data_IF_761321629934
#
_entry.id   IF_761321629934
#
_cell.length_a   1.000
_cell.length_b   1.000
_cell.length_c   1.000
_cell.angle_alpha   90.00
_cell.angle_beta   90.00
_cell.angle_gamma   90.00
#
_symmetry.space_group_name_H-M   'P 1'
#
loop_
_entity.id
_entity.type
_entity.pdbx_description
1 polymer ?
#
# COMPACT_ATOMS: atom_id res chain seq x y z
N UNK A 1 -5.64 -35.38 0.13
CA UNK A 1 -4.65 -34.48 0.59
C UNK A 1 -4.40 -32.95 0.41
N UNK A 2 -5.04 -31.94 0.89
CA UNK A 2 -4.71 -30.31 0.70
C UNK A 2 -4.32 -30.38 1.92
N UNK A 3 -2.86 -29.89 1.91
CA UNK A 3 -2.18 -29.04 2.06
C UNK A 3 -2.19 -27.83 2.25
N UNK A 4 -3.35 -27.24 3.14
CA UNK A 4 -2.88 -25.83 3.67
C UNK A 4 -1.84 -25.48 4.40
N UNK A 5 -0.87 -25.14 3.94
CA UNK A 5 0.30 -24.78 4.59
C UNK A 5 0.42 -23.42 5.32
N UNK A 6 0.35 -23.36 6.71
CA UNK A 6 0.62 -22.28 7.54
C UNK A 6 1.45 -21.29 6.80
N UNK A 7 1.40 -19.88 7.24
CA UNK A 7 2.44 -19.38 6.61
C UNK A 7 3.80 -19.80 7.05
N UNK A 8 4.86 -19.69 6.26
CA UNK A 8 6.24 -19.91 7.24
C UNK A 8 7.20 -18.68 7.31
N UNK A 9 7.63 -18.87 8.31
CA UNK A 9 8.53 -17.55 8.29
C UNK A 9 9.37 -17.32 7.40
N UNK A 10 9.31 -17.46 6.07
CA UNK A 10 10.29 -16.90 4.98
C UNK A 10 9.57 -16.50 3.84
N UNK A 11 7.97 -16.32 4.27
CA UNK A 11 6.87 -16.05 3.25
C UNK A 11 7.54 -14.10 3.57
N UNK A 12 7.14 -13.49 2.54
CA UNK A 12 7.47 -12.03 3.01
C UNK A 12 6.05 -11.08 3.48
N UNK A 13 6.20 -10.28 4.18
CA UNK A 13 4.78 -9.23 4.16
C UNK A 13 5.13 -8.20 2.39
N UNK A 14 4.52 -8.17 1.89
CA UNK A 14 4.27 -7.48 0.93
C UNK A 14 3.95 -6.02 0.83
N UNK A 15 4.65 -5.06 0.74
CA UNK A 15 3.75 -3.74 0.84
C UNK A 15 4.00 -3.17 -0.73
N UNK A 16 2.95 -2.60 -0.52
CA UNK A 16 2.67 -1.94 -2.42
C UNK A 16 2.92 -0.39 -2.44
N UNK A 17 3.26 0.08 -2.91
CA UNK A 17 2.91 1.59 -3.49
C UNK A 17 1.45 1.87 -4.43
N UNK A 18 0.40 1.74 -3.55
CA UNK A 18 -0.59 2.05 -4.47
C UNK A 18 -0.47 3.25 -5.74
N UNK A 19 -0.16 4.17 -4.91
CA UNK A 19 -0.37 5.14 -6.11
C UNK A 19 0.92 4.80 -7.19
N UNK A 20 1.74 4.34 -7.34
CA UNK A 20 3.36 4.33 -7.90
C UNK A 20 2.53 3.06 -9.16
N UNK A 21 1.91 2.24 -8.10
CA UNK A 21 1.48 0.89 -9.38
C UNK A 21 0.05 1.29 -10.06
N UNK A 22 -0.45 2.07 -9.67
CA UNK A 22 -1.82 2.31 -10.62
C UNK A 22 -1.26 3.81 -11.38
N UNK A 23 -0.31 4.27 -11.40
CA UNK A 23 -0.11 5.64 -12.49
C UNK A 23 0.88 4.50 -13.62
N UNK A 24 1.67 3.61 -12.97
CA UNK A 24 2.33 2.55 -14.35
C UNK A 24 1.11 1.68 -14.86
N UNK A 25 0.18 1.33 -14.26
CA UNK A 25 -0.91 0.78 -14.79
C UNK A 25 -1.61 1.62 -16.14
N UNK A 26 -1.75 2.80 -15.54
CA UNK A 26 -2.55 3.44 -16.20
C UNK A 26 -1.84 4.55 -17.48
N UNK A 27 -0.89 4.80 -17.46
CA UNK A 27 0.26 5.18 -18.80
C UNK A 27 0.64 3.81 -19.22
N UNK A 28 0.45 2.41 -19.05
CA UNK A 28 1.25 1.43 -19.87
C UNK A 28 -0.31 0.56 -20.53
N UNK A 29 -1.43 0.75 -20.51
CA UNK A 29 -2.58 0.27 -21.05
C UNK A 29 -3.85 1.29 -21.40
N UNK A 30 -3.77 0.87 -22.58
CA UNK A 30 -4.56 1.86 -23.44
C UNK A 30 -5.98 2.25 -22.77
N UNK A 31 -6.38 3.18 -22.73
CA UNK A 31 -7.94 4.00 -21.96
C UNK A 31 -8.35 3.62 -22.71
N UNK A 32 -8.97 2.87 -24.02
CA UNK A 32 -10.13 1.97 -24.31
C UNK A 32 -10.54 0.75 -23.56
N UNK A 33 -9.54 0.41 -23.09
CA UNK A 33 -10.15 -0.78 -21.43
C UNK A 33 -10.94 0.21 -20.55
N UNK A 34 -12.58 -0.11 -20.68
CA UNK A 34 -13.45 0.66 -20.55
C UNK A 34 -14.67 -0.45 -19.75
N UNK A 35 -15.82 -0.85 -19.33
CA UNK A 35 -16.75 -1.01 -19.05
C UNK A 35 -17.60 -0.63 -20.38
N UNK A 36 -18.59 -1.63 -20.78
CA UNK A 36 -20.13 -1.11 -21.94
C UNK A 36 -20.45 0.03 -20.92
N UNK A 37 -20.60 0.40 -20.38
CA UNK A 37 -21.19 1.48 -19.69
C UNK A 37 -20.60 3.02 -19.90
N UNK A 38 -18.80 2.83 -20.49
CA UNK A 38 -18.17 3.88 -20.73
C UNK A 38 -16.96 3.99 -19.55
N UNK A 39 -17.25 3.58 -18.55
CA UNK A 39 -16.08 3.37 -17.23
C UNK A 39 -14.79 3.41 -17.46
N UNK A 40 -13.67 3.65 -17.40
CA UNK A 40 -12.43 3.31 -17.91
C UNK A 40 -12.19 2.71 -16.69
N UNK A 41 -11.28 1.33 -16.58
CA UNK A 41 -10.75 0.70 -15.96
C UNK A 41 -9.10 -0.02 -16.45
N UNK A 42 -8.59 0.62 -17.07
CA UNK A 42 -7.11 0.59 -17.59
C UNK A 42 -5.68 0.34 -16.03
N UNK A 43 -5.98 1.35 -15.23
CA UNK A 43 -5.73 1.23 -13.82
C UNK A 43 -5.91 0.33 -13.41
N UNK A 44 -7.45 0.08 -13.29
CA UNK A 44 -7.58 -1.43 -12.07
C UNK A 44 -7.47 -2.43 -12.77
N UNK A 45 -7.40 -2.79 -14.18
CA UNK A 45 -6.84 -3.73 -15.10
C UNK A 45 -5.11 -4.55 -14.85
N UNK A 46 -4.86 -3.44 -15.03
CA UNK A 46 -3.20 -3.16 -14.91
C UNK A 46 -2.29 -3.51 -13.44
N UNK A 47 -3.24 -2.89 -12.50
CA UNK A 47 -2.98 -3.05 -10.89
C UNK A 47 -3.23 -4.51 -10.62
N UNK A 48 -4.37 -4.94 -11.21
CA UNK A 48 -5.24 -6.50 -10.68
C UNK A 48 -4.06 -7.24 -11.56
N UNK A 49 -3.37 -7.30 -12.92
CA UNK A 49 -2.59 -7.97 -13.22
C UNK A 49 -1.53 -8.07 -12.15
N UNK A 50 -0.61 -6.82 -11.65
CA UNK A 50 0.45 -6.88 -11.20
C UNK A 50 0.18 -7.67 -9.83
N UNK A 51 -0.95 -6.91 -9.37
CA UNK A 51 -0.99 -7.91 -7.78
C UNK A 51 -1.13 -8.93 -7.81
N UNK A 52 -1.86 -9.84 -8.86
CA UNK A 52 -1.63 -11.20 -9.00
C UNK A 52 -0.29 -11.98 -9.66
N UNK A 53 0.50 -11.03 -9.84
CA UNK A 53 1.97 -11.68 -10.27
C UNK A 53 3.11 -11.97 -8.86
N UNK A 54 2.32 -10.41 -8.52
CA UNK A 54 3.39 -10.49 -7.14
C UNK A 54 3.05 -11.01 -6.28
N UNK A 55 1.91 -11.42 -6.30
CA UNK A 55 1.86 -12.54 -4.81
C UNK A 55 1.76 -14.11 -5.61
N UNK A 56 1.71 -14.18 -6.30
CA UNK A 56 2.08 -15.44 -7.38
C UNK A 56 3.70 -15.49 -6.88
N UNK A 57 4.62 -14.60 -7.25
CA UNK A 57 6.09 -14.60 -7.55
C UNK A 57 6.36 -14.52 -5.85
N UNK A 58 6.49 -14.00 -5.07
CA UNK A 58 6.67 -13.44 -4.00
C UNK A 58 5.95 -14.20 -2.81
N UNK A 59 4.72 -14.80 -3.32
CA UNK A 59 3.94 -15.85 -1.95
C UNK A 59 3.83 -15.50 -0.73
N UNK A 60 3.61 -13.93 -0.25
CA UNK A 60 3.54 -13.01 0.98
C UNK A 60 2.36 -13.86 1.81
N UNK A 61 3.16 -13.85 3.13
CA UNK A 61 1.64 -14.21 4.03
C UNK A 61 1.07 -12.99 4.38
N UNK A 62 1.28 -11.70 4.26
CA UNK A 62 0.69 -10.57 4.85
C UNK A 62 0.93 -9.40 3.40
N UNK A 63 0.24 -8.67 3.72
CA UNK A 63 0.20 -7.43 2.30
C UNK A 63 -0.61 -6.21 2.90
N UNK A 64 0.05 -5.24 2.21
CA UNK A 64 -0.95 -4.09 2.47
C UNK A 64 -0.28 -3.24 1.19
N UNK A 65 -1.57 -2.06 0.93
CA UNK A 65 -1.66 -1.27 -0.20
C UNK A 65 -1.42 0.12 0.59
N UNK A 66 -0.39 0.72 0.44
CA UNK A 66 -0.42 2.07 0.78
C UNK A 66 -0.92 3.15 -0.17
N UNK A 67 -1.68 4.39 0.14
CA UNK A 67 -1.94 5.04 -0.42
C UNK A 67 -1.82 6.43 -0.08
N UNK A 68 -1.86 7.64 -1.11
CA UNK A 68 -1.78 9.21 -0.46
C UNK A 68 -3.17 9.22 -0.35
N UNK A 69 -3.26 10.25 1.00
CA UNK A 69 -4.58 10.96 0.92
C UNK A 69 -4.67 11.99 0.69
N UNK A 70 -5.36 12.61 0.24
CA UNK A 70 -6.21 14.10 0.15
C UNK A 70 -5.60 15.33 1.20
N UNK A 71 -5.18 16.37 0.90
CA UNK A 71 -4.73 17.39 2.05
C UNK A 71 -3.59 18.08 2.04
N UNK A 72 -2.50 17.43 1.24
CA UNK A 72 -0.76 17.81 1.46
C UNK A 72 -0.58 16.94 2.51
N UNK A 73 1.01 17.09 2.85
CA UNK A 73 1.57 16.60 3.76
C UNK A 73 2.53 17.22 4.56
N UNK A 74 3.31 16.94 5.05
CA UNK A 74 4.10 17.69 6.12
C UNK A 74 5.39 18.19 4.71
N UNK A 75 5.74 17.73 4.55
CA UNK A 75 6.69 18.11 3.19
C UNK A 75 6.45 19.76 2.35
N UNK A 76 5.21 19.50 2.19
CA UNK A 76 4.50 21.07 1.97
C UNK A 76 4.73 22.23 2.50
N UNK A 77 4.84 22.08 3.65
CA UNK A 77 5.41 22.48 4.86
C UNK A 77 6.82 23.24 4.93
N UNK A 78 7.81 22.30 4.05
CA UNK A 78 8.87 22.41 4.59
C UNK A 78 9.54 23.30 2.98
N UNK A 79 8.66 22.78 2.00
CA UNK A 79 9.34 23.49 0.87
C UNK A 79 8.25 24.14 0.00
N UNK A 80 8.33 25.21 -0.36
CA UNK A 80 7.04 25.88 -1.26
C UNK A 80 6.78 24.87 -2.55
N UNK A 81 7.96 24.30 -3.17
CA UNK A 81 8.31 24.23 -4.91
C UNK A 81 8.22 22.65 -4.30
N UNK A 82 7.54 22.03 -3.75
CA UNK A 82 7.96 20.17 -3.24
C UNK A 82 6.71 20.26 -4.16
N UNK A 83 6.83 18.69 -5.27
CA UNK A 83 6.55 18.57 -5.69
C UNK A 83 5.86 19.38 -7.23
N UNK A 84 6.40 20.41 -7.22
CA UNK A 84 5.97 21.91 -7.74
C UNK A 84 6.31 21.80 -8.83
N UNK A 85 5.29 22.17 -10.18
CA UNK A 85 5.16 21.29 -11.92
C UNK A 85 5.24 20.31 -12.07
N UNK A 86 4.79 19.40 -11.05
CA UNK A 86 4.26 17.92 -11.85
C UNK A 86 3.07 18.14 -12.85
N UNK A 87 3.24 17.15 -13.60
CA UNK A 87 1.61 17.01 -14.17
C UNK A 87 0.98 16.94 -13.43
N UNK A 88 -0.47 17.81 -13.94
CA UNK A 88 -1.74 17.40 -12.86
C UNK A 88 -2.26 16.05 -13.35
N UNK A 89 -2.63 15.22 -12.29
CA UNK A 89 -3.07 13.61 -11.84
C UNK A 89 -4.35 14.26 -13.48
N UNK A 90 -4.30 13.09 -13.88
CA UNK A 90 -4.99 12.66 -15.11
C UNK A 90 -6.57 12.84 -14.52
N UNK A 91 -7.54 13.73 -14.84
CA UNK A 91 -9.05 13.20 -13.96
C UNK A 91 -9.48 11.66 -14.20
N UNK A 92 -9.18 10.89 -15.42
CA UNK A 92 -9.53 10.07 -15.43
C UNK A 92 -8.76 8.39 -14.61
N UNK A 93 -7.85 9.07 -13.78
CA UNK A 93 -7.23 7.85 -13.29
C UNK A 93 -8.16 8.15 -11.60
N UNK A 94 -8.43 9.48 -11.26
CA UNK A 94 -8.83 9.79 -10.16
C UNK A 94 -10.02 8.69 -9.50
N UNK A 95 -10.67 8.35 -10.29
CA UNK A 95 -12.10 7.40 -10.15
C UNK A 95 -11.09 5.83 -9.70
N UNK A 96 -10.50 5.94 -10.60
CA UNK A 96 -9.55 4.32 -10.45
C UNK A 96 -9.38 4.22 -9.55
N UNK A 97 -8.85 5.13 -8.31
CA UNK A 97 -7.98 4.75 -7.40
C UNK A 97 -9.00 4.01 -6.03
N UNK A 98 -10.63 4.38 -5.94
CA UNK A 98 -11.72 3.95 -5.70
C UNK A 98 -11.89 2.70 -5.80
N UNK A 99 -11.48 2.39 -7.30
CA UNK A 99 -11.44 0.98 -7.97
C UNK A 99 -10.58 -0.08 -7.31
N UNK A 100 -9.82 0.31 -7.39
CA UNK A 100 -8.36 -0.04 -7.01
C UNK A 100 -8.51 -0.78 -5.16
N UNK A 101 -8.87 0.55 -4.31
CA UNK A 101 -9.30 0.29 -3.36
C UNK A 101 -10.59 -0.91 -2.75
N UNK A 102 -11.77 -1.07 -3.96
CA UNK A 102 -12.27 -1.45 -3.83
C UNK A 102 -11.95 -3.24 -4.36
N UNK A 103 -10.97 -3.82 -5.16
CA UNK A 103 -10.41 -4.91 -5.52
C UNK A 103 -9.70 -5.04 -3.88
N UNK A 104 -9.26 -4.25 -3.75
CA UNK A 104 -8.08 -4.89 -2.36
C UNK A 104 -9.14 -5.28 -0.95
N UNK A 105 -10.38 -4.40 -1.07
CA UNK A 105 -11.66 -4.38 -0.04
C UNK A 105 -12.09 -5.99 -0.52
N UNK A 106 -12.55 -6.44 -1.59
CA UNK A 106 -13.10 -7.51 -1.69
C UNK A 106 -12.11 -8.35 -1.67
N UNK A 107 -10.75 -8.54 -2.11
CA UNK A 107 -9.80 -9.53 -1.28
C UNK A 107 -9.32 -9.69 0.22
N UNK A 108 -9.56 -8.16 0.86
CA UNK A 108 -9.71 -8.39 2.20
C UNK A 108 -8.29 -7.95 2.50
N UNK A 109 -7.77 -7.44 1.85
CA UNK A 109 -6.31 -6.31 1.78
C UNK A 109 -6.36 -5.08 2.29
N UNK A 110 -5.63 -4.88 3.25
CA UNK A 110 -6.06 -3.74 4.12
C UNK A 110 -4.80 -2.52 2.94
N UNK A 111 -6.06 -1.18 2.56
CA UNK A 111 -5.47 -0.23 2.38
C UNK A 111 -5.14 1.01 3.45
N UNK A 112 -3.81 1.64 3.28
CA UNK A 112 -3.63 2.19 4.51
C UNK A 112 -3.05 3.18 4.23
N UNK A 113 -3.81 4.69 4.86
CA UNK A 113 -3.01 6.05 4.39
C UNK A 113 -3.42 6.85 5.73
N UNK A 114 -2.40 7.64 6.02
CA UNK A 114 -2.31 8.38 7.01
C UNK A 114 -2.57 10.22 6.83
N UNK A 115 -3.60 11.14 6.96
CA UNK A 115 -3.15 12.17 6.77
C UNK A 115 -1.49 12.83 7.00
N UNK A 116 -1.86 13.52 6.33
CA UNK A 116 -0.49 14.31 6.50
C UNK A 116 0.96 13.68 6.51
N UNK A 117 0.90 12.75 5.90
CA UNK A 117 1.92 12.10 5.81
C UNK A 117 1.96 10.76 4.22
N UNK A 118 3.10 11.05 3.50
CA UNK A 118 2.96 10.31 2.31
C UNK A 118 3.25 8.69 2.61
N UNK A 119 2.56 7.83 0.86
CA UNK A 119 2.10 6.81 0.82
C UNK A 119 3.74 5.97 1.56
N UNK A 120 4.83 6.54 0.84
CA UNK A 120 6.07 6.38 1.14
C UNK A 120 6.78 6.45 2.49
N UNK A 121 6.31 6.72 3.26
CA UNK A 121 6.74 7.24 5.07
C UNK A 121 5.42 5.93 5.78
N UNK A 122 4.38 5.42 5.05
CA UNK A 122 3.69 4.29 5.69
C UNK A 122 4.40 3.49 5.34
N UNK A 123 5.09 3.20 4.02
CA UNK A 123 5.86 2.05 3.54
C UNK A 123 7.21 1.83 4.49
N UNK A 124 7.67 2.84 4.26
CA UNK A 124 9.24 3.06 5.31
C UNK A 124 9.10 2.85 6.85
N UNK A 125 7.35 2.69 7.11
CA UNK A 125 7.08 2.39 8.90
C UNK A 125 6.66 1.74 8.80
N UNK A 126 6.01 0.73 7.84
CA UNK A 126 5.13 -0.70 7.96
C UNK A 126 6.81 -1.87 8.04
N UNK A 127 7.81 -1.40 6.62
CA UNK A 127 9.09 -2.12 7.13
C UNK A 127 10.16 -2.10 7.68
N UNK A 128 9.86 -0.97 8.46
CA UNK A 128 10.73 -0.89 9.95
C UNK A 128 9.91 -1.76 11.19
N UNK A 129 8.70 -1.75 11.64
CA UNK A 129 7.94 -2.54 11.77
C UNK A 129 8.23 -4.30 11.57
N UNK A 130 8.66 -4.16 10.54
CA UNK A 130 7.99 -5.86 10.03
C UNK A 130 10.20 -6.37 10.14
N UNK A 131 10.85 -5.65 10.02
CA UNK A 131 12.05 -5.69 10.26
C UNK A 131 12.32 -6.14 11.57
N UNK A 132 11.61 -5.01 12.65
CA UNK A 132 11.96 -5.65 14.05
C UNK A 132 11.33 -6.94 14.54
N UNK A 133 10.46 -7.52 13.94
CA UNK A 133 10.05 -8.67 14.40
C UNK A 133 10.62 -10.01 13.40
N UNK A 134 11.82 -9.54 12.55
CA UNK A 134 12.47 -10.07 11.70
C UNK A 134 11.67 -10.75 10.48
N UNK A 135 10.72 -9.89 9.96
CA UNK A 135 9.75 -10.73 8.97
C UNK A 135 10.70 -10.23 7.65
N UNK A 136 10.86 -10.84 6.80
CA UNK A 136 10.81 -10.64 5.59
C UNK A 136 10.41 -9.77 4.91
N UNK A 137 10.26 -8.51 4.19
CA UNK A 137 9.88 -7.47 3.63
C UNK A 137 10.16 -7.34 2.40
N UNK A 138 8.88 -7.30 1.45
CA UNK A 138 9.38 -6.86 -0.02
C UNK A 138 8.34 -5.38 0.08
N UNK A 139 8.87 -4.71 -0.51
CA UNK A 139 8.39 -3.27 -0.79
C UNK A 139 8.44 -3.07 -2.72
N UNK A 140 6.89 -2.68 -3.08
CA UNK A 140 7.08 -2.90 -4.28
C UNK A 140 6.33 -1.32 -4.65
N UNK A 141 7.57 -0.62 -5.61
CA UNK A 141 7.18 0.62 -5.84
C UNK A 141 8.05 1.15 -7.07
N UNK A 142 7.84 2.23 -7.24
CA UNK A 142 8.65 2.77 -8.93
C UNK A 142 9.34 3.66 -8.56
N UNK A 143 9.54 4.49 -7.51
CA UNK A 143 9.90 5.26 -6.26
C UNK A 143 11.41 4.77 -6.60
N UNK A 144 12.47 5.76 -6.43
CA UNK A 144 13.77 5.16 -5.99
C UNK A 144 14.07 6.20 -4.57
N UNK A 145 13.22 6.64 -3.77
CA UNK A 145 13.59 6.85 -2.62
C UNK A 145 13.36 6.05 -1.70
N UNK A 146 12.40 5.00 -1.88
CA UNK A 146 12.32 3.81 -1.31
C UNK A 146 13.44 3.01 -0.78
N UNK A 147 15.17 3.50 -2.02
CA UNK A 147 15.84 2.51 -2.01
C UNK A 147 16.87 2.87 -0.69
N UNK A 148 16.46 3.70 0.17
CA UNK A 148 17.03 4.12 1.61
C UNK A 148 16.61 3.40 2.42
N UNK A 149 15.18 2.45 2.18
CA UNK A 149 15.08 1.51 2.93
C UNK A 149 15.17 0.37 2.73
N UNK A 150 15.96 -0.23 2.08
CA UNK A 150 16.92 -1.57 2.22
C UNK A 150 17.77 -2.15 2.91
N UNK A 151 17.79 -2.75 3.83
CA UNK A 151 18.26 -3.80 5.10
C UNK A 151 18.21 -5.01 5.06
N UNK A 152 19.26 -5.51 5.19
CA UNK A 152 19.29 -7.01 4.89
C UNK A 152 19.41 -7.47 6.30
N UNK A 153 19.21 -8.82 6.19
CA UNK A 153 18.40 -9.62 5.70
C UNK A 153 16.96 -9.62 4.98
N UNK A 154 16.39 -8.50 6.00
CA UNK A 154 14.83 -8.50 5.89
C UNK A 154 14.15 -7.75 5.15
N UNK A 155 14.60 -6.02 4.93
CA UNK A 155 14.24 -5.33 3.96
C UNK A 155 14.41 -5.44 2.64
N UNK A 156 13.83 -5.81 1.16
CA UNK A 156 14.43 -5.49 -0.15
C UNK A 156 13.19 -4.50 -0.37
N UNK A 157 14.02 -4.11 -1.85
CA UNK A 157 12.69 -3.23 -2.86
C UNK A 157 12.89 -4.00 -3.92
N UNK A 158 11.58 -4.38 -4.31
CA UNK A 158 11.38 -4.49 -6.04
C UNK A 158 10.67 -3.70 -6.63
N UNK A 159 11.59 -3.13 -7.66
CA UNK A 159 11.58 -1.82 -8.30
C UNK A 159 10.80 -1.80 -9.78
N UNK A 160 9.77 -1.35 -9.65
CA UNK A 160 9.10 -1.54 -10.94
C UNK A 160 9.64 0.04 -11.81
N UNK A 161 10.74 -0.89 -13.27
CA UNK A 161 10.97 -0.29 -13.75
C UNK A 161 10.20 0.77 -15.08
N UNK A 162 9.80 -0.16 -15.34
CA UNK A 162 8.42 0.12 -16.18
C UNK A 162 7.97 -0.70 -17.23
N UNK A 163 6.41 -0.32 -17.09
CA UNK A 163 5.38 -1.06 -17.08
C UNK A 163 4.45 -2.16 -15.72
N UNK A 164 4.18 -3.12 -16.30
CA UNK A 164 3.66 -4.31 -15.29
C UNK A 164 4.04 -5.18 -15.17
N UNK A 165 5.31 -5.68 -15.75
CA UNK A 165 5.89 -6.34 -15.41
C UNK A 165 7.65 -6.58 -15.37
N UNK A 166 8.08 -6.03 -15.58
CA UNK A 166 9.99 -5.40 -15.58
C UNK A 166 9.94 -5.04 -14.02
N UNK A 167 10.59 -5.55 -13.01
CA UNK A 167 11.26 -5.28 -12.17
C UNK A 167 12.60 -5.73 -11.89
N UNK A 168 13.03 -5.01 -11.00
CA UNK A 168 14.56 -5.45 -10.55
C UNK A 168 14.36 -5.24 -8.82
N UNK A 169 14.67 -6.37 -8.23
CA UNK A 169 15.04 -7.00 -6.76
C UNK A 169 16.45 -6.15 -6.12
N UNK A 170 16.04 -5.12 -5.60
CA UNK A 170 17.61 -4.82 -4.72
C UNK A 170 17.72 -4.80 -2.95
N UNK A 171 18.88 -5.71 -2.68
CA UNK A 171 19.70 -5.62 -1.55
C UNK A 171 20.52 -4.97 -1.51
N UNK A 172 21.20 -4.83 -0.29
CA UNK A 172 22.04 -3.36 0.25
C UNK A 172 23.07 -3.13 -1.32
N UNK A 173 23.66 -4.73 -1.45
CA UNK A 173 24.64 -5.17 -2.52
C UNK A 173 24.45 -4.23 -3.79
N UNK A 174 23.23 -4.42 -4.47
CA UNK A 174 22.57 -4.29 -5.50
C UNK A 174 22.15 -2.58 -5.29
N UNK A 175 21.76 -2.22 -4.39
CA UNK A 175 21.76 -0.17 -4.15
C UNK A 175 23.39 0.16 -4.43
N UNK A 176 24.35 -0.47 -3.73
CA UNK A 176 25.66 -0.14 -3.64
C UNK A 176 26.07 -0.57 -5.35
N UNK A 177 26.09 -1.38 -5.68
CA UNK A 177 26.18 -1.53 -6.85
C UNK A 177 25.29 -0.23 -8.26
N UNK A 178 24.71 -0.06 -7.95
CA UNK A 178 23.83 0.75 -8.84
C UNK A 178 23.91 2.26 -8.52
N UNK A 179 24.25 2.49 -7.35
CA UNK A 179 24.11 4.08 -6.74
C UNK A 179 25.31 4.65 -6.31
N UNK A 180 26.52 3.91 -5.84
CA UNK A 180 27.92 3.60 -5.70
C UNK A 180 27.96 4.06 -4.07
N UNK A 181 26.34 4.02 -3.74
CA UNK A 181 26.43 4.73 -2.10
C UNK A 181 25.27 3.39 -1.16
N UNK A 182 25.50 3.35 -0.22
CA UNK A 182 24.75 2.47 0.92
C UNK A 182 22.84 2.96 1.15
N UNK A 183 22.35 1.92 1.35
CA UNK A 183 21.22 2.38 1.20
C UNK A 183 20.80 3.57 2.18
N UNK A 184 21.60 3.79 3.83
CA UNK A 184 21.41 4.56 4.65
C UNK A 184 22.21 5.85 4.12
N UNK A 185 23.08 6.22 3.19
CA UNK A 185 23.21 7.47 2.79
C UNK A 185 22.52 7.68 1.50
N UNK A 186 21.36 7.00 0.90
CA UNK A 186 20.60 7.25 -0.27
C UNK A 186 20.47 8.57 -0.04
N UNK A 187 19.69 9.40 0.96
CA UNK A 187 18.62 10.53 1.26
C UNK A 187 20.22 11.23 1.09
N UNK A 188 20.87 11.54 1.78
CA UNK A 188 22.16 12.38 1.28
C UNK A 188 22.44 12.69 -0.20
N UNK A 189 22.77 10.76 -0.94
CA UNK A 189 23.39 11.12 -2.13
C UNK A 189 22.59 11.74 -3.15
N UNK A 190 20.69 11.56 -2.78
CA UNK A 190 20.01 11.81 -3.75
C UNK A 190 19.82 13.52 -3.52
N UNK A 191 20.06 14.26 -2.00
CA UNK A 191 20.16 15.54 -1.93
C UNK A 191 20.82 16.52 -2.88
N UNK A 192 22.24 15.54 -3.02
CA UNK A 192 23.42 16.54 -3.34
C UNK A 192 22.87 16.24 -5.43
N UNK A 193 22.30 15.16 -5.77
CA UNK A 193 21.97 14.98 -7.04
C UNK A 193 20.77 15.64 -7.78
N UNK A 194 19.89 15.65 -6.67
CA UNK A 194 18.30 16.88 -6.92
C UNK A 194 17.59 15.06 -7.24
N UNK A 195 16.14 15.38 -7.66
CA UNK A 195 14.96 15.03 -8.45
C UNK A 195 14.49 15.71 -8.85
N UNK A 196 14.13 15.15 -9.95
CA UNK A 196 13.52 15.92 -10.77
C UNK A 196 11.93 15.49 -11.38
N UNK A 197 11.70 14.43 -10.52
CA UNK A 197 10.03 14.34 -10.45
C UNK A 197 9.77 15.01 -9.39
N UNK A 198 10.35 15.30 -8.33
CA UNK A 198 9.71 15.91 -7.10
C UNK A 198 10.12 17.67 -7.25
N UNK A 199 10.24 17.87 -8.19
CA UNK A 199 11.16 19.76 -8.27
C UNK A 199 11.81 19.89 -7.08
N UNK A 200 13.32 18.90 -6.90
CA UNK A 200 13.92 19.06 -6.00
C UNK A 200 15.52 19.58 -6.82
N UNK A 201 15.36 20.64 -7.28
CA UNK A 201 16.86 20.68 -7.71
C UNK A 201 18.16 20.37 -6.94
N UNK A 202 18.93 19.67 -7.45
CA UNK A 202 20.22 18.85 -6.85
C UNK A 202 21.67 20.40 -6.38
N UNK A 203 22.50 19.64 -6.24
CA UNK A 203 23.82 20.77 -6.59
C UNK A 203 24.31 21.10 -7.41
N UNK A 204 24.39 22.77 -8.22
CA UNK A 204 25.04 22.50 -9.35
C UNK A 204 26.21 21.88 -9.93
N UNK A 205 26.57 20.86 -11.03
CA UNK A 205 27.56 20.09 -10.91
C UNK A 205 28.07 18.83 -10.21
N UNK A 206 26.73 18.96 -9.01
CA UNK A 206 26.74 17.71 -8.54
C UNK A 206 26.19 16.45 -8.90
N UNK A 207 26.20 15.32 -10.39
CA UNK A 207 25.42 14.64 -10.63
C UNK A 207 25.85 13.01 -9.78
N UNK A 208 25.04 11.96 -10.02
CA UNK A 208 25.25 10.64 -9.87
C UNK A 208 26.40 10.81 -9.10
N UNK A 209 27.83 10.42 -10.10
CA UNK A 209 28.65 9.93 -9.91
C UNK A 209 29.56 10.77 -8.97
N UNK A 210 29.48 12.14 -9.10
CA UNK A 210 30.06 13.06 -8.32
C UNK A 210 29.55 12.77 -6.67
N UNK A 211 28.23 13.05 -6.62
CA UNK A 211 27.47 12.41 -5.14
C UNK A 211 28.25 10.87 -4.89
N UNK A 212 28.21 10.36 -5.37
CA UNK A 212 28.36 8.92 -5.06
C UNK A 212 30.33 8.82 -4.86
N UNK A 213 31.20 9.46 -5.20
CA UNK A 213 32.12 9.56 -5.01
C UNK A 213 32.29 10.53 -3.56
N UNK A 214 31.46 11.59 -3.46
CA UNK A 214 31.93 12.43 -2.01
C UNK A 214 31.66 11.36 -0.69
N UNK A 215 30.62 10.48 -1.46
CA UNK A 215 30.08 9.75 0.09
C UNK A 215 31.00 8.45 0.00
N UNK A 216 31.56 8.22 -1.03
CA UNK A 216 32.79 7.26 -1.35
C UNK A 216 33.86 7.56 0.38
N UNK A 217 34.09 9.25 -0.09
CA UNK A 217 35.29 9.86 0.78
C UNK A 217 34.11 9.90 2.71
N UNK A 218 33.57 10.63 2.44
CA UNK A 218 33.30 12.06 3.55
C UNK A 218 31.76 10.94 3.92
N UNK A 219 31.75 10.88 5.33
CA UNK A 219 30.20 9.88 6.27
C UNK A 219 29.19 10.39 6.01
N UNK A 220 28.71 11.92 5.36
CA UNK A 220 27.68 12.60 6.23
C UNK A 220 28.08 14.11 5.46
N UNK A 221 26.84 14.60 5.15
CA UNK A 221 26.79 16.06 5.36
C UNK A 221 27.66 17.14 5.69
N UNK A 222 27.91 16.78 7.23
CA UNK A 222 28.67 17.48 8.23
C UNK A 222 30.10 17.48 7.66
N UNK A 223 30.39 16.30 7.43
CA UNK A 223 32.19 15.66 7.70
C UNK A 223 32.36 16.11 5.92
N UNK A 224 31.28 16.41 4.78
CA UNK A 224 31.31 16.66 3.48
C UNK A 224 32.20 18.70 3.55
N UNK A 225 30.81 19.03 4.02
CA UNK A 225 31.36 20.18 4.72
C UNK A 225 32.54 21.03 5.32
N UNK A 226 32.71 20.30 6.50
CA UNK A 226 34.20 20.59 7.12
C UNK A 226 35.33 20.84 6.38
N UNK A 227 35.05 19.73 4.96
CA UNK A 227 36.29 19.32 4.50
C UNK A 227 36.13 19.99 3.37
N UNK A 228 35.48 20.51 2.94
CA UNK A 228 34.60 21.52 1.44
C UNK A 228 36.07 22.07 0.98
N UNK A 229 36.89 22.42 1.93
CA UNK A 229 38.08 23.20 1.49
C UNK A 229 39.13 22.79 0.88
N UNK A 230 38.72 20.99 0.69
CA UNK A 230 39.99 20.18 0.16
C UNK A 230 39.14 20.08 -1.02
N UNK A 231 38.18 20.42 -1.76
CA UNK A 231 37.70 20.04 -2.98
C UNK A 231 38.21 20.79 -4.21
N UNK A 232 38.53 20.40 -5.09
CA UNK A 232 38.41 21.14 -6.78
C UNK A 232 37.88 22.17 -6.28
N UNK A 233 38.33 23.63 -6.86
CA UNK A 233 38.03 25.18 -6.70
C UNK A 233 36.33 25.52 -7.25
N UNK A 234 35.54 24.75 -8.76
CA UNK A 234 34.55 24.90 -8.82
C UNK A 234 33.45 24.29 -7.90
N UNK A 235 34.01 22.49 -7.79
CA UNK A 235 33.18 21.88 -6.47
C UNK A 235 32.72 22.65 -5.42
N UNK A 236 34.20 23.06 -4.76
CA UNK A 236 33.85 24.14 -3.49
C UNK A 236 32.84 24.96 -3.54
N UNK A 237 33.30 25.61 -4.65
CA UNK A 237 32.47 26.75 -5.12
C UNK A 237 30.59 26.48 -4.59
N UNK A 238 30.70 25.41 -5.76
CA UNK A 238 29.16 25.25 -5.46
C UNK A 238 28.81 24.42 -4.10
N UNK A 239 29.41 23.83 -3.76
CA UNK A 239 28.76 23.21 -2.42
C UNK A 239 28.84 24.41 -1.65
N UNK A 240 29.58 25.06 -1.47
CA UNK A 240 29.51 26.13 -0.37
C UNK A 240 28.55 26.86 -0.81
N UNK A 241 28.04 27.29 -1.85
CA UNK A 241 27.27 28.26 -2.02
C UNK A 241 25.63 27.15 -2.35
N UNK A 242 25.61 26.00 -1.83
CA UNK A 242 24.10 25.18 -2.24
C UNK A 242 23.88 24.51 -0.84
N UNK A 243 24.70 24.43 -0.22
CA UNK A 243 25.21 23.71 1.43
C UNK A 243 23.61 23.73 1.85
N UNK A 244 23.14 24.99 2.29
CA UNK A 244 21.32 25.38 3.08
C UNK A 244 20.58 24.64 2.01
N UNK A 245 20.40 24.07 0.50
CA UNK A 245 19.48 23.47 -0.43
C UNK A 245 19.77 21.92 -0.38
N UNK A 246 21.20 21.21 0.07
CA UNK A 246 21.49 20.39 0.37
C UNK A 246 21.26 19.72 1.12
N UNK A 247 21.27 20.45 2.69
CA UNK A 247 20.51 20.07 3.92
C UNK A 247 19.51 19.85 4.22
N UNK A 248 18.44 21.15 2.88
CA UNK A 248 17.26 21.12 2.86
C UNK A 248 16.49 19.97 2.57
N UNK A 249 16.96 19.50 0.97
CA UNK A 249 16.72 18.51 0.25
C UNK A 249 16.73 17.11 0.91
N UNK A 250 17.77 16.73 1.71
CA UNK A 250 17.99 15.94 2.29
C UNK A 250 17.07 15.37 3.59
N UNK A 251 16.90 16.57 4.35
CA UNK A 251 15.49 16.25 4.90
C UNK A 251 14.61 16.13 4.73
N UNK A 252 13.60 16.68 3.74
CA UNK A 252 12.57 16.45 2.53
C UNK A 252 12.49 14.88 2.08
N UNK A 253 13.89 14.44 1.51
CA UNK A 253 13.98 13.19 1.23
C UNK A 253 13.98 12.21 2.06
N UNK A 254 14.21 12.56 3.28
CA UNK A 254 14.26 11.10 4.26
C UNK A 254 13.13 10.85 4.19
N UNK A 255 12.60 9.79 4.44
CA UNK A 255 11.17 9.27 4.86
C UNK A 255 11.43 8.73 6.38
N UNK A 256 9.76 9.04 6.78
CA UNK A 256 9.68 8.99 8.04
C UNK A 256 9.39 7.13 8.37
N UNK A 257 10.08 7.00 9.77
CA UNK A 257 9.87 5.06 9.57
C UNK A 257 9.25 4.99 10.79
N UNK A 258 8.50 6.14 11.88
CA UNK A 258 7.48 6.30 13.24
C UNK A 258 5.86 6.67 12.66
N UNK A 259 5.18 6.57 11.95
CA UNK A 259 4.08 7.63 11.07
C UNK A 259 3.15 6.73 12.36
N UNK A 260 2.08 7.48 12.55
CA UNK A 260 1.33 6.53 13.82
C UNK A 260 0.27 6.03 13.27
N UNK A 261 0.82 4.69 12.87
CA UNK A 261 -0.44 3.68 11.99
C UNK A 261 -1.31 3.23 13.42
N UNK A 262 -2.22 2.81 13.08
CA UNK A 262 -3.11 2.39 13.88
C UNK A 262 -3.55 0.65 13.29
N UNK A 263 -3.06 0.53 12.50
CA UNK A 263 -2.94 -0.94 12.09
C UNK A 263 -1.40 -1.69 12.22
N UNK A 264 -1.44 -3.17 13.11
CA UNK A 264 -0.53 -3.95 13.33
C UNK A 264 -0.34 -4.83 12.09
N UNK A 265 1.06 -5.51 12.46
CA UNK A 265 1.42 -6.64 11.17
C UNK A 265 0.64 -7.22 10.77
N UNK A 266 -0.27 -8.38 12.06
CA UNK A 266 -0.88 -9.04 12.25
C UNK A 266 -2.79 -9.17 11.26
N UNK A 267 -2.91 -7.66 11.73
CA UNK A 267 -3.88 -7.29 10.43
C UNK A 267 -3.40 -7.69 9.52
N UNK A 268 -2.27 -7.67 8.60
CA UNK A 268 -2.16 -7.74 7.46
C UNK A 268 -1.86 -9.21 6.29
N UNK A 269 -2.34 -10.01 7.21
CA UNK A 269 -2.26 -11.08 7.14
C UNK A 269 -3.19 -11.43 6.15
N UNK A 270 -2.95 -12.25 4.98
CA UNK A 270 -3.80 -12.44 3.77
C UNK A 270 -4.67 -13.57 4.27
N UNK A 271 -6.21 -13.48 4.07
CA UNK A 271 -7.04 -14.48 4.66
C UNK A 271 -8.46 -13.73 4.77
N UNK A 272 -9.71 -14.09 4.78
CA UNK A 272 -10.91 -13.32 5.11
C UNK A 272 -11.39 -13.31 4.03
N UNK A 273 -11.37 -13.35 3.08
CA UNK A 273 -11.64 -12.94 1.76
C UNK A 273 -13.12 -13.93 1.10
N UNK A 274 -13.93 -13.09 0.60
CA UNK A 274 -15.35 -14.18 0.25
C UNK A 274 -15.90 -14.60 -1.14
N UNK A 275 -15.08 -15.69 -1.43
CA UNK A 275 -15.55 -16.21 -3.14
C UNK A 275 -16.65 -15.18 -4.15
N UNK A 276 -17.70 -14.96 -3.01
CA UNK A 276 -18.85 -14.16 -3.87
C UNK A 276 -18.34 -12.66 -4.06
N UNK A 277 -18.02 -12.17 -3.30
CA UNK A 277 -17.44 -10.86 -3.18
C UNK A 277 -16.54 -10.78 -4.16
N UNK A 278 -14.99 -11.07 -4.30
CA UNK A 278 -14.37 -11.15 -5.47
C UNK A 278 -15.13 -11.23 -6.81
N UNK A 279 -16.01 -12.51 -7.01
CA UNK A 279 -16.90 -12.82 -7.81
C UNK A 279 -17.74 -11.45 -8.45
N UNK A 280 -17.95 -11.18 -7.25
CA UNK A 280 -19.27 -9.72 -7.67
C UNK A 280 -18.20 -8.55 -8.05
N UNK A 281 -17.21 -8.58 -7.31
CA UNK A 281 -16.49 -7.18 -8.24
C UNK A 281 -15.78 -7.29 -9.46
N UNK A 282 -15.30 -8.38 -9.96
CA UNK A 282 -14.82 -8.61 -11.57
C UNK A 282 -16.08 -8.25 -11.84
N UNK A 283 -17.61 -8.99 -11.63
CA UNK A 283 -18.41 -8.90 -12.60
C UNK A 283 -19.33 -7.33 -12.88
N UNK A 284 -19.01 -6.77 -12.13
CA UNK A 284 -19.45 -5.25 -11.85
C UNK A 284 -18.72 -4.89 -12.69
N UNK A 285 -17.28 -4.87 -12.89
CA UNK A 285 -16.61 -4.24 -13.89
C UNK A 285 -16.24 -4.88 -15.09
N UNK A 286 -16.90 -5.92 -15.66
CA UNK A 286 -16.80 -6.59 -16.49
C UNK A 286 -15.06 -7.24 -17.07
N UNK A 287 -14.87 -7.79 -16.08
CA UNK A 287 -13.40 -7.74 -16.03
C UNK A 287 -13.21 -10.20 -16.08
N UNK A 288 -14.38 -9.95 -16.64
CA UNK A 288 -14.51 -12.06 -16.89
C UNK A 288 -13.44 -12.83 -16.98
N UNK A 289 -11.83 -12.10 -17.60
CA UNK A 289 -10.93 -12.91 -17.79
C UNK A 289 -10.27 -12.37 -16.78
N UNK A 290 -10.07 -11.45 -15.96
CA UNK A 290 -9.36 -11.29 -14.59
C UNK A 290 -9.89 -12.23 -13.68
N UNK A 291 -11.23 -12.30 -13.50
CA UNK A 291 -11.80 -12.90 -12.75
C UNK A 291 -11.37 -14.81 -12.22
N UNK A 292 -11.32 -15.17 -13.56
CA UNK A 292 -11.01 -16.66 -13.80
C UNK A 292 -9.45 -16.96 -12.98
N UNK A 293 -8.47 -15.92 -13.76
CA UNK A 293 -7.21 -16.05 -13.25
C UNK A 293 -6.64 -15.43 -10.98
N UNK A 294 -7.89 -15.06 -10.93
CA UNK A 294 -8.12 -14.68 -9.33
C UNK A 294 -8.61 -15.89 -8.59
N UNK A 295 -9.77 -16.73 -9.60
CA UNK A 295 -10.22 -17.61 -8.92
C UNK A 295 -9.31 -19.03 -8.85
N UNK A 296 -8.43 -18.75 -9.49
CA UNK A 296 -7.66 -19.81 -9.99
C UNK A 296 -6.46 -19.71 -8.75
N UNK A 297 -6.38 -18.35 -8.30
CA UNK A 297 -5.27 -18.13 -7.47
C UNK A 297 -5.28 -18.33 -6.00
N UNK A 298 -6.73 -17.85 -5.33
CA UNK A 298 -7.75 -18.30 -4.65
C UNK A 298 -7.92 -19.93 -4.18
N UNK A 299 -8.10 -19.99 -5.07
CA UNK A 299 -7.80 -21.73 -4.64
C UNK A 299 -6.54 -22.62 -4.84
N UNK A 300 -5.73 -21.71 -4.94
CA UNK A 300 -4.26 -22.42 -4.92
C UNK A 300 -4.22 -21.80 -3.61
N UNK A 301 -4.74 -21.14 -2.68
CA UNK A 301 -4.23 -20.47 -1.57
C UNK A 301 -3.69 -19.63 -1.12
N UNK A 302 -3.47 -18.54 -2.56
CA UNK A 302 -2.27 -17.57 -3.11
C UNK A 302 -2.69 -16.05 -2.15
N UNK A 303 -4.56 -16.22 -1.95
CA UNK A 303 -4.24 -15.15 -0.91
C UNK A 303 -5.18 -15.49 0.83
N UNK A 304 -4.56 -17.04 1.33
CA UNK A 304 -4.71 -17.21 2.50
C UNK A 304 -6.10 -17.47 2.33
N UNK A 305 -6.88 -18.09 3.40
CA UNK A 305 -7.82 -18.90 3.52
C UNK A 305 -9.30 -17.92 3.61
N UNK A 306 -10.65 -18.70 2.45
CA UNK A 306 -11.24 -17.87 2.60
C UNK A 306 -12.42 -17.62 4.34
N UNK A 307 -13.09 -16.52 3.91
CA UNK A 307 -14.17 -16.55 4.94
C UNK A 307 -15.77 -17.59 4.92
N UNK A 308 -15.54 -17.95 3.43
CA UNK A 308 -16.54 -19.08 3.00
C UNK A 308 -17.02 -20.38 3.65
N UNK A 309 -16.12 -20.63 4.64
CA UNK A 309 -15.86 -21.79 5.45
C UNK A 309 -15.29 -22.49 4.83
N UNK A 310 -14.32 -23.28 5.34
CA UNK A 310 -13.34 -24.88 5.53
C UNK A 310 -14.27 -26.07 5.03
N UNK A 311 -15.36 -25.85 4.21
CA UNK A 311 -15.71 -27.78 3.91
C UNK A 311 -14.55 -28.33 2.83
N UNK A 312 -13.64 -29.57 3.30
CA UNK A 312 -13.52 -30.61 2.23
C UNK A 312 -14.74 -31.10 1.67
N UNK A 313 -14.89 -31.23 0.57
CA UNK A 313 -15.62 -32.27 -0.10
C UNK A 313 -15.60 -33.40 0.58
N UNK A 314 -16.34 -34.25 1.26
CA UNK A 314 -16.61 -35.77 1.88
C UNK A 314 -18.09 -36.14 1.73
N UNK A 315 -18.54 -36.38 1.14
CA UNK A 315 -19.93 -37.62 0.66
C UNK A 315 -21.27 -36.80 1.33
N UNK A 316 -22.20 -36.34 0.80
CA UNK A 316 -23.19 -35.60 1.33
C UNK A 316 -24.22 -37.13 1.36
N UNK A 317 -24.34 -37.83 3.06
CA UNK A 317 -25.37 -38.67 3.19
C UNK A 317 -26.51 -37.46 3.55
N UNK A 318 -27.75 -37.78 3.36
CA UNK A 318 -29.01 -36.66 3.42
C UNK A 318 -29.83 -36.18 4.86
N UNK A 319 -29.50 -35.31 5.19
CA UNK A 319 -29.92 -34.93 6.00
C UNK A 319 -31.09 -33.71 5.66
N UNK A 320 -31.97 -33.60 6.36
CA UNK A 320 -33.13 -32.95 6.16
C UNK A 320 -33.48 -31.58 6.65
N UNK A 321 -33.86 -30.75 6.49
CA UNK A 321 -33.22 -28.94 6.86
C UNK A 321 -34.80 -29.09 8.31
N UNK A 322 -34.18 -28.37 9.41
CA UNK A 322 -35.06 -27.60 10.10
C UNK A 322 -34.28 -26.30 10.21
N UNK A 323 -35.65 -25.60 9.55
CA UNK A 323 -35.24 -23.98 9.80
C UNK A 323 -35.46 -23.35 11.00
N UNK A 324 -35.09 -22.20 11.68
CA UNK A 324 -35.19 -21.17 13.04
C UNK A 324 -35.73 -19.96 12.17
N UNK A 325 -36.94 -19.57 13.00
CA UNK A 325 -37.25 -18.21 12.11
C UNK A 325 -36.89 -17.90 12.88
N UNK A 326 -36.80 -16.17 12.45
CA UNK A 326 -35.86 -15.05 12.46
C UNK A 326 -36.71 -13.99 13.36
N UNK A 327 -36.47 -13.57 14.24
CA UNK A 327 -36.95 -12.47 15.37
C UNK A 327 -37.21 -11.13 14.39
N UNK A 328 -38.53 -10.88 14.12
CA UNK A 328 -39.12 -9.44 13.69
C UNK A 328 -38.79 -8.62 14.67
N UNK A 329 -38.01 -7.28 14.77
CA UNK A 329 -37.97 -6.48 15.71
C UNK A 329 -38.46 -5.34 15.36
N UNK A 330 -39.48 -4.24 15.73
CA UNK A 330 -40.34 -3.60 15.30
C UNK A 330 -39.00 -1.64 15.64
N UNK A 331 -39.00 -0.90 15.04
CA UNK A 331 -38.57 0.23 14.98
C UNK A 331 -38.07 0.96 16.03
N UNK A 332 -39.38 0.64 17.02
CA UNK A 332 -39.07 1.33 18.85
C UNK A 332 -38.32 0.15 19.30
N UNK A 333 -37.58 -0.72 18.97
CA UNK A 333 -36.72 -1.36 19.93
C UNK A 333 -35.46 -1.48 19.86
N UNK A 334 -35.14 -0.68 18.37
CA UNK A 334 -33.33 -0.11 18.27
C UNK A 334 -33.48 1.73 19.32
N UNK A 335 -34.64 2.43 18.84
CA UNK A 335 -34.46 3.92 19.23
C UNK A 335 -34.11 3.94 21.48
N UNK A 336 -34.26 2.52 21.37
CA UNK A 336 -34.03 2.67 23.01
C UNK A 336 -32.27 1.85 22.95
N UNK A 337 -31.61 1.63 22.14
CA UNK A 337 -29.78 1.58 22.37
C UNK A 337 -29.18 2.45 22.75
N UNK A 338 -29.63 4.07 23.17
CA UNK A 338 -29.02 4.82 23.44
C UNK A 338 -29.28 6.06 22.41
N UNK A 339 -28.72 7.57 23.44
CA UNK A 339 -29.70 8.41 23.13
C UNK A 339 -28.87 9.27 21.79
N UNK A 340 -28.52 8.65 20.41
CA UNK A 340 -28.03 8.46 19.17
C UNK A 340 -29.17 8.68 18.33
N UNK A 341 -29.05 9.19 16.84
CA UNK A 341 -30.34 9.07 15.94
C UNK A 341 -29.22 7.78 15.31
N UNK A 342 -30.39 6.26 15.21
CA UNK A 342 -29.78 4.87 14.44
C UNK A 342 -30.55 5.26 13.35
N UNK A 343 -30.00 4.72 12.15
CA UNK A 343 -30.71 4.27 11.20
C UNK A 343 -30.41 2.90 10.78
N UNK A 344 -31.67 2.18 10.83
CA UNK A 344 -31.71 0.72 10.04
C UNK A 344 -32.43 0.42 8.82
N UNK A 345 -31.26 -0.15 8.28
CA UNK A 345 -31.54 -0.91 6.63
C UNK A 345 -31.66 -2.01 6.87
N UNK A 346 -33.02 -2.83 5.96
CA UNK A 346 -33.11 -3.96 6.25
C UNK A 346 -33.02 -4.72 5.16
N UNK A 347 -32.58 -5.81 4.65
CA UNK A 347 -32.37 -6.29 3.26
C UNK A 347 -32.38 -8.01 3.49
N UNK A 348 -33.64 -9.13 3.41
CA UNK A 348 -33.62 -10.08 3.55
C UNK A 348 -33.40 -10.40 5.21
N UNK A 349 -32.39 -11.88 5.28
CA UNK A 349 -31.87 -11.72 6.86
C UNK A 349 -30.96 -11.38 7.46
N UNK A 350 -30.55 -9.35 6.86
CA UNK A 350 -29.14 -9.17 7.27
C UNK A 350 -29.67 -7.78 7.27
N UNK A 351 -29.68 -6.90 8.54
CA UNK A 351 -29.66 -5.38 8.99
C UNK A 351 -28.21 -4.99 9.11
N UNK A 352 -28.29 -3.53 8.43
CA UNK A 352 -27.37 -2.53 8.85
C UNK A 352 -27.93 -1.52 9.51
N UNK A 353 -26.75 -1.06 10.43
CA UNK A 353 -27.33 0.00 11.44
C UNK A 353 -25.88 1.04 11.41
N UNK A 354 -26.39 2.38 11.33
CA UNK A 354 -25.79 3.19 11.58
C UNK A 354 -25.93 3.82 12.66
N UNK A 355 -24.36 4.40 13.19
CA UNK A 355 -24.35 5.74 14.22
C UNK A 355 -23.98 7.24 13.37
N UNK A 356 -25.17 7.88 13.40
CA UNK A 356 -24.89 9.26 12.73
C UNK A 356 -24.33 10.19 13.40
N UNK A 357 -23.94 10.03 14.79
CA UNK A 357 -23.40 10.92 15.92
C UNK A 357 -21.32 10.72 15.50
N UNK A 358 -21.37 9.02 15.67
CA UNK A 358 -20.04 8.93 15.32
C UNK A 358 -19.74 8.13 14.19
N UNK A 359 -20.52 7.94 13.06
CA UNK A 359 -20.22 7.43 11.83
C UNK A 359 -19.45 5.92 12.33
N UNK A 360 -20.08 5.05 12.74
CA UNK A 360 -19.74 3.91 13.23
C UNK A 360 -20.55 3.09 12.11
N UNK A 361 -20.57 1.83 11.48
CA UNK A 361 -21.81 1.03 11.31
C UNK A 361 -21.27 -0.66 11.06
N UNK A 362 -22.45 -1.49 11.46
CA UNK A 362 -22.07 -2.74 11.46
C UNK A 362 -23.38 -3.09 10.61
N UNK A 363 -23.22 -4.26 9.88
CA UNK A 363 -23.75 -5.03 8.82
C UNK A 363 -23.58 -6.38 8.92
N UNK A 364 -24.76 -7.33 9.38
CA UNK A 364 -24.64 -8.70 9.80
C UNK A 364 -26.01 -9.13 10.03
N UNK A 365 -25.91 -10.43 10.68
CA UNK A 365 -27.28 -11.06 11.75
C UNK A 365 -27.21 -10.32 12.37
N UNK A 366 -28.91 -9.99 13.16
CA UNK A 366 -29.11 -9.29 13.89
C UNK A 366 -28.09 -9.62 15.32
N UNK A 367 -27.80 -10.69 15.71
CA UNK A 367 -27.26 -11.05 16.49
C UNK A 367 -25.50 -10.61 16.44
N UNK A 368 -25.24 -10.39 15.14
CA UNK A 368 -23.76 -10.15 14.85
C UNK A 368 -23.47 -9.07 14.99
N UNK A 369 -24.43 -7.73 14.33
CA UNK A 369 -24.52 -6.55 14.76
C UNK A 369 -24.61 -6.20 16.32
N UNK A 370 -25.42 -6.73 16.96
CA UNK A 370 -26.13 -6.32 18.39
C UNK A 370 -24.54 -6.58 19.38
N UNK A 371 -23.56 -7.78 18.90
CA UNK A 371 -22.31 -8.11 19.92
C UNK A 371 -21.41 -6.93 19.03
N UNK A 372 -21.28 -6.49 18.09
CA UNK A 372 -20.45 -5.41 17.88
C UNK A 372 -20.78 -4.14 18.09
N UNK A 373 -21.85 -3.75 18.37
CA UNK A 373 -22.26 -2.22 19.03
C UNK A 373 -21.88 -2.28 20.77
N UNK A 374 -20.77 -2.89 21.34
CA UNK A 374 -20.79 -3.00 22.50
C UNK A 374 -21.54 -3.83 23.42
N UNK A 375 -22.42 -4.91 23.25
CA UNK A 375 -23.01 -5.51 23.59
C UNK A 375 -22.93 -5.27 25.92
N UNK A 376 -23.89 -4.09 26.33
CA UNK A 376 -24.02 -4.54 27.37
C UNK A 376 -25.64 -4.82 27.70
N UNK A 377 -25.61 -6.53 28.65
CA UNK A 377 -26.78 -7.09 29.22
C UNK A 377 -27.28 -6.33 29.53
N UNK A 378 -28.94 -6.04 29.70
CA UNK A 378 -29.70 -5.49 30.15
C UNK A 378 -31.21 -6.45 30.58
N UNK A 379 -31.01 -6.46 32.07
CA UNK A 379 -31.90 -6.98 32.81
C UNK A 379 -33.41 -6.24 32.73
#
# INVERSE_FOLDING_TARGET
>A
MSLSASPTSDQPLLLLDGMSLAFRAFFALSPDIATSGGLQTNALHGFASMLLSLVKSQRPRALAVAFDLPGGTFRDEMTEDYKGGRAATPPEIEHQFDLISGLCAALHIPVVGVPRFEADDVLATLSARGRDLEWPVVIVTGDRDSFQLVEDPYVRVLYNKRGVSDYDLYDEAGILARCGVEPARYPMYAALRGDTSDNLPGVPGVGEKTAAKLFATYRDLDDLFAHVGELTPKLRESLTQFENRARQNERVMTLVRDVPLEVTLEELHLGGWSSAEVAAFFDRYEMHAMRRRFEAALREGLFGTSSDGGGAVDDVGPVSPATPAAPSLSPTELSALGDGEWFLVSEGDHVGVVDVESARFAVGSVTDVLARLGGRPIS
#
